data_IF_395523525439
#
_entry.id   IF_395523525439
#
_cell.length_a   1.000
_cell.length_b   1.000
_cell.length_c   1.000
_cell.angle_alpha   90.00
_cell.angle_beta   90.00
_cell.angle_gamma   90.00
#
_symmetry.space_group_name_H-M   'P 1'
#
loop_
_entity.id
_entity.type
_entity.pdbx_description
1 polymer ?
#
# COMPACT_ATOMS: atom_id res chain seq x y z
N UNK A 1 8.58 -9.51 -11.40
CA UNK A 1 6.82 -9.78 -11.10
C UNK A 1 6.63 -8.44 -11.40
N UNK A 2 5.20 -8.40 -11.88
CA UNK A 2 4.40 -7.57 -12.09
C UNK A 2 4.02 -6.59 -10.92
N UNK A 3 4.26 -5.41 -11.30
CA UNK A 3 3.53 -4.93 -9.79
C UNK A 3 2.30 -4.96 -9.30
N UNK A 4 1.14 -5.77 -10.33
CA UNK A 4 0.18 -6.02 -9.73
C UNK A 4 0.07 -7.28 -8.62
N UNK A 5 1.09 -8.38 -8.93
CA UNK A 5 1.46 -9.55 -8.53
C UNK A 5 1.93 -8.94 -7.59
N UNK A 6 3.01 -7.95 -7.05
CA UNK A 6 3.73 -7.55 -6.20
C UNK A 6 2.30 -7.35 -4.72
N UNK A 7 1.80 -6.16 -5.38
CA UNK A 7 0.59 -5.75 -4.41
C UNK A 7 -0.85 -6.72 -4.25
N UNK A 8 -0.80 -7.31 -4.86
CA UNK A 8 -1.81 -8.56 -4.45
C UNK A 8 -1.04 -9.35 -3.10
N UNK A 9 0.41 -10.04 -3.65
CA UNK A 9 0.92 -11.19 -2.88
C UNK A 9 1.16 -10.15 -1.70
N UNK A 10 2.23 -9.02 -1.28
CA UNK A 10 2.05 -8.23 -0.22
C UNK A 10 0.97 -8.03 0.39
N UNK A 11 -0.06 -7.34 -0.40
CA UNK A 11 -1.48 -7.37 0.17
C UNK A 11 -2.10 -8.38 1.11
N UNK A 12 -2.00 -9.84 0.23
CA UNK A 12 -3.14 -11.12 1.28
C UNK A 12 -1.76 -11.37 1.81
N UNK A 13 -0.50 -11.24 2.04
CA UNK A 13 0.44 -11.52 3.01
C UNK A 13 0.23 -11.11 4.16
N UNK A 14 0.06 -9.78 4.42
CA UNK A 14 -0.51 -8.56 5.17
C UNK A 14 -1.81 -8.73 6.04
N UNK A 15 -2.24 -9.13 5.25
CA UNK A 15 -3.89 -9.86 6.20
C UNK A 15 -4.02 -10.86 6.41
N UNK A 16 -3.18 -11.69 6.42
CA UNK A 16 -2.52 -13.15 6.95
C UNK A 16 -2.17 -12.08 8.45
N UNK A 17 -1.09 -12.01 8.03
CA UNK A 17 -0.08 -11.43 9.72
C UNK A 17 -0.71 -10.55 10.30
N UNK A 18 -1.82 -9.47 9.43
CA UNK A 18 -2.69 -8.84 10.63
C UNK A 18 -3.74 -10.38 11.89
N UNK A 19 -3.85 -11.20 10.85
CA UNK A 19 -4.77 -11.91 11.80
C UNK A 19 -3.91 -12.87 12.86
N UNK A 20 -2.40 -13.37 12.36
CA UNK A 20 -1.53 -13.71 13.19
C UNK A 20 -1.01 -12.95 14.22
N UNK A 21 -0.74 -11.39 14.00
CA UNK A 21 -0.85 -10.80 15.49
C UNK A 21 -2.07 -10.78 16.12
N UNK A 22 -2.91 -10.47 15.92
CA UNK A 22 -4.33 -10.36 16.51
C UNK A 22 -4.45 -11.67 17.67
N UNK A 23 -4.42 -13.39 16.97
CA UNK A 23 -3.83 -14.58 17.64
C UNK A 23 -2.94 -14.37 18.54
N UNK A 24 -1.79 -13.67 17.96
CA UNK A 24 -0.53 -13.29 19.24
C UNK A 24 -1.30 -12.56 20.37
N UNK A 25 -1.46 -11.85 20.35
CA UNK A 25 -2.02 -10.29 21.14
C UNK A 25 -3.52 -11.57 21.67
N UNK A 26 -4.42 -11.89 21.39
CA UNK A 26 -5.19 -12.83 22.40
C UNK A 26 -4.31 -13.98 23.50
N UNK A 27 -3.80 -14.51 22.34
CA UNK A 27 -3.07 -16.42 23.43
C UNK A 27 -1.87 -15.56 24.12
N UNK A 28 -0.70 -14.61 23.65
CA UNK A 28 0.58 -14.08 24.69
C UNK A 28 0.46 -13.16 25.85
N UNK A 29 -0.77 -12.00 25.10
CA UNK A 29 -1.19 -11.20 26.07
C UNK A 29 -2.39 -10.70 26.96
N UNK A 30 -3.19 -12.06 26.97
CA UNK A 30 -4.70 -12.24 26.89
C UNK A 30 -5.69 -10.77 26.70
N UNK A 31 -5.60 -10.45 25.48
CA UNK A 31 -5.97 -9.40 25.10
C UNK A 31 -5.59 -7.74 25.43
N UNK A 32 -4.39 -7.84 26.20
CA UNK A 32 -3.46 -6.82 26.40
C UNK A 32 -4.12 -6.36 28.27
N UNK A 33 -4.74 -7.53 28.78
CA UNK A 33 -5.67 -7.09 30.19
C UNK A 33 -4.06 -6.82 31.19
N UNK A 34 -4.58 -5.83 31.80
CA UNK A 34 -3.51 -5.32 32.99
C UNK A 34 -1.89 -4.33 32.19
N UNK A 35 -2.36 -4.01 30.86
CA UNK A 35 -1.20 -2.66 30.55
C UNK A 35 -2.09 -1.64 30.71
N UNK A 36 -1.23 -1.00 30.79
CA UNK A 36 -1.42 0.70 30.38
C UNK A 36 -2.25 1.33 29.35
N UNK A 37 -2.92 1.82 29.46
CA UNK A 37 -4.43 2.71 28.40
C UNK A 37 -3.79 3.16 27.22
N UNK A 38 -2.45 3.71 27.45
CA UNK A 38 -1.43 4.23 26.39
C UNK A 38 -0.93 3.18 25.31
N UNK A 39 -0.20 2.00 26.11
CA UNK A 39 0.21 0.49 25.27
C UNK A 39 -0.72 -0.24 24.95
N UNK A 40 -2.07 -0.17 25.35
CA UNK A 40 -3.47 -0.69 24.51
C UNK A 40 -3.54 -0.45 23.52
N UNK A 41 -3.75 1.15 23.15
CA UNK A 41 -3.96 1.81 22.06
C UNK A 41 -3.12 1.74 21.79
N UNK A 42 -1.47 1.96 21.87
CA UNK A 42 -0.82 1.62 21.09
C UNK A 42 -0.30 0.19 19.76
N UNK A 43 -0.77 -0.99 20.70
CA UNK A 43 -0.94 -1.76 19.71
C UNK A 43 -2.53 -1.87 18.85
N UNK A 44 -3.68 -1.82 19.39
CA UNK A 44 -4.36 -1.32 18.48
C UNK A 44 -4.35 -0.93 17.60
N UNK A 45 -3.77 0.74 17.80
CA UNK A 45 -3.56 1.25 16.49
C UNK A 45 -3.04 1.16 15.08
N UNK A 46 -1.53 0.53 15.83
CA UNK A 46 -0.56 -0.26 14.84
C UNK A 46 -1.10 -1.14 14.17
N UNK A 47 -1.48 -2.41 14.61
CA UNK A 47 -2.49 -3.49 14.42
C UNK A 47 -3.67 -3.08 13.16
N UNK A 48 -4.64 -2.00 13.14
CA UNK A 48 -5.25 -1.33 12.46
C UNK A 48 -4.67 -0.97 11.36
N UNK A 49 -3.49 -0.46 11.42
CA UNK A 49 -2.69 0.39 10.08
C UNK A 49 -1.87 -1.04 9.47
N UNK A 50 -1.48 -1.84 10.23
CA UNK A 50 -1.76 -2.86 9.48
C UNK A 50 -2.41 -3.74 8.46
N UNK A 51 -4.15 -4.29 8.97
CA UNK A 51 -4.91 -4.42 8.48
C UNK A 51 -4.77 -2.93 7.16
N UNK A 52 -5.03 -1.71 7.61
CA UNK A 52 -5.48 -0.82 6.49
C UNK A 52 -4.31 -0.90 5.11
N UNK A 53 -2.99 -1.08 5.64
CA UNK A 53 -1.97 -1.29 4.56
C UNK A 53 -2.22 -2.54 3.84
N UNK A 54 -2.69 -3.70 4.53
CA UNK A 54 -2.92 -4.92 3.55
C UNK A 54 -3.94 -4.44 2.23
N UNK A 55 -5.33 -4.03 2.76
CA UNK A 55 -5.81 -3.32 2.17
C UNK A 55 -6.09 -2.67 1.12
N UNK A 56 -5.01 -1.71 1.51
CA UNK A 56 -4.55 -0.78 0.04
C UNK A 56 -3.83 -1.30 -0.96
N UNK A 57 -2.65 -2.28 -0.37
CA UNK A 57 -1.96 -3.51 -1.40
C UNK A 57 -2.92 -4.00 -2.26
N UNK A 58 -3.81 -4.87 -1.63
CA UNK A 58 -4.87 -5.90 -2.23
C UNK A 58 -5.67 -4.94 -3.18
N UNK A 59 -6.17 -3.48 -2.71
CA UNK A 59 -7.43 -2.90 -3.76
C UNK A 59 -6.24 -2.06 -4.61
N UNK A 60 -4.83 -1.65 -4.21
CA UNK A 60 -4.47 -1.44 -5.49
C UNK A 60 -4.21 -2.41 -6.38
N UNK A 61 -3.53 -3.60 -5.82
CA UNK A 61 -2.91 -4.89 -6.98
C UNK A 61 -4.55 -5.14 -7.46
N UNK A 62 -5.61 -4.64 -7.33
CA UNK A 62 -6.77 -5.46 -7.91
C UNK A 62 -7.55 -4.36 -8.97
N UNK A 63 -7.19 -3.15 -8.70
CA UNK A 63 -7.32 -1.33 -9.49
C UNK A 63 -6.34 -2.21 -10.28
N UNK A 64 -4.88 -1.90 -10.26
CA UNK A 64 -4.13 -2.25 -11.76
C UNK A 64 -4.56 -3.69 -12.43
N UNK A 65 -5.26 -5.03 -12.02
CA UNK A 65 -5.51 -5.59 -12.39
C UNK A 65 -6.34 -5.77 -13.45
N UNK A 66 -7.62 -4.32 -12.96
CA UNK A 66 -8.80 -4.04 -13.92
C UNK A 66 -8.38 -3.37 -15.33
N UNK A 67 -7.43 -2.56 -15.28
CA UNK A 67 -6.68 -1.81 -16.19
C UNK A 67 -6.14 -2.58 -17.34
N UNK A 68 -5.33 -3.39 -16.87
CA UNK A 68 -4.43 -4.63 -18.45
C UNK A 68 -6.18 -4.89 -18.65
N UNK A 69 -6.93 -5.06 -18.53
CA UNK A 69 -8.55 -6.07 -19.35
C UNK A 69 -8.86 -4.69 -20.10
N UNK A 70 -8.99 -3.40 -19.71
CA UNK A 70 -9.09 -3.14 -21.20
C UNK A 70 -8.70 -2.27 -22.06
N UNK A 71 -7.40 -2.66 -21.69
CA UNK A 71 -6.09 -2.02 -22.60
C UNK A 71 -6.08 -3.05 -23.82
N UNK A 72 -6.82 -4.96 -23.40
CA UNK A 72 -6.75 -5.54 -24.45
C UNK A 72 -7.44 -5.47 -25.77
N UNK A 73 -8.84 -4.86 -25.30
CA UNK A 73 -9.99 -4.82 -26.03
C UNK A 73 -10.10 -3.90 -27.23
N UNK A 74 -8.85 -2.95 -26.37
CA UNK A 74 -8.86 -1.52 -27.26
C UNK A 74 -7.53 -1.85 -28.37
N UNK A 75 -6.80 -2.46 -27.81
CA UNK A 75 -5.98 -3.10 -28.97
C UNK A 75 -6.88 -3.70 -30.26
N UNK A 76 -7.77 -3.98 -30.44
CA UNK A 76 -8.07 -4.91 -31.60
C UNK A 76 -9.14 -3.50 -32.69
N UNK A 77 -9.14 -2.34 -31.84
CA UNK A 77 -9.54 -1.58 -32.79
C UNK A 77 -8.99 -0.52 -33.35
N UNK A 78 -7.51 -0.14 -32.25
CA UNK A 78 -6.49 0.75 -32.44
C UNK A 78 -5.70 0.76 -33.98
N UNK A 79 -6.07 0.56 -34.91
CA UNK A 79 -4.69 0.16 -35.85
C UNK A 79 -4.40 1.77 -36.95
N UNK A 80 -5.29 2.71 -36.42
CA UNK A 80 -4.84 3.59 -37.14
C UNK A 80 -4.67 4.93 -36.80
N UNK A 81 -4.33 4.87 -35.11
CA UNK A 81 -4.60 6.47 -34.98
C UNK A 81 -2.63 6.46 -34.23
N UNK A 82 -1.73 5.30 -34.63
CA UNK A 82 -0.38 5.56 -34.12
C UNK A 82 0.41 6.73 -34.54
N UNK A 83 -0.06 6.92 -36.11
CA UNK A 83 1.15 8.05 -36.71
C UNK A 83 0.76 9.25 -36.25
N UNK A 84 0.08 10.11 -35.42
CA UNK A 84 -0.23 11.16 -34.63
C UNK A 84 0.53 11.50 -33.47
N UNK A 85 1.09 10.30 -32.63
CA UNK A 85 1.97 9.81 -31.34
C UNK A 85 3.26 11.06 -30.60
N UNK A 86 3.70 11.87 -31.43
CA UNK A 86 5.34 11.99 -31.75
C UNK A 86 5.24 12.77 -30.25
N UNK A 87 4.31 13.93 -29.32
CA UNK A 87 4.28 14.44 -28.70
C UNK A 87 3.98 13.93 -27.31
N UNK A 88 3.35 12.84 -27.63
CA UNK A 88 2.73 12.15 -26.22
C UNK A 88 3.81 11.26 -25.41
N UNK A 89 4.81 11.14 -25.84
CA UNK A 89 6.19 10.44 -25.63
C UNK A 89 6.69 11.29 -24.14
N UNK A 90 6.72 12.38 -23.59
CA UNK A 90 7.26 12.74 -22.75
C UNK A 90 6.34 12.81 -21.71
N UNK A 91 5.13 12.99 -21.74
CA UNK A 91 4.00 12.38 -20.34
C UNK A 91 4.00 11.22 -20.38
N UNK A 92 3.88 10.22 -20.94
CA UNK A 92 4.22 8.63 -20.21
C UNK A 92 5.38 8.21 -19.78
N UNK A 93 6.52 9.07 -20.04
CA UNK A 93 7.51 8.85 -18.99
C UNK A 93 7.74 9.00 -17.06
N UNK A 94 7.08 10.14 -17.15
CA UNK A 94 6.28 11.09 -15.91
C UNK A 94 5.62 10.14 -15.51
N UNK A 95 4.50 10.12 -15.94
CA UNK A 95 3.49 9.68 -15.01
C UNK A 95 4.01 7.85 -14.69
N UNK A 96 4.57 7.21 -15.53
CA UNK A 96 5.21 5.82 -15.06
C UNK A 96 6.16 6.01 -14.06
N UNK A 97 6.84 6.85 -14.00
CA UNK A 97 8.18 7.26 -12.77
C UNK A 97 7.04 7.55 -11.05
N UNK A 98 5.93 8.10 -11.23
CA UNK A 98 4.85 8.53 -10.56
C UNK A 98 4.06 7.11 -9.86
N UNK A 99 3.96 6.51 -11.14
CA UNK A 99 3.53 5.26 -10.24
C UNK A 99 4.15 4.12 -9.90
N UNK A 100 5.38 4.21 -10.46
CA UNK A 100 6.55 3.41 -9.84
C UNK A 100 7.04 3.78 -8.48
N UNK A 101 7.46 4.83 -8.36
CA UNK A 101 7.09 5.32 -6.77
C UNK A 101 6.36 5.28 -6.04
N UNK A 102 4.63 5.70 -6.29
CA UNK A 102 4.20 5.74 -5.46
C UNK A 102 3.92 3.77 -5.12
N UNK A 103 4.07 2.97 -6.20
CA UNK A 103 4.07 1.50 -5.99
C UNK A 103 4.93 1.38 -4.57
N UNK A 104 6.16 1.76 -4.66
CA UNK A 104 7.47 1.57 -3.59
C UNK A 104 7.07 1.94 -2.24
N UNK A 105 6.28 3.34 -2.08
CA UNK A 105 6.27 3.86 -0.92
C UNK A 105 4.46 2.94 -0.37
N UNK A 106 3.80 2.20 -1.33
CA UNK A 106 2.73 1.70 -0.43
C UNK A 106 3.38 0.10 0.47
N UNK A 107 4.05 -0.53 -0.72
CA UNK A 107 5.11 -1.77 -0.34
C UNK A 107 5.89 -1.36 0.77
N UNK A 108 6.43 -0.50 1.11
CA UNK A 108 7.23 -0.23 1.93
C UNK A 108 6.21 -0.45 3.93
N UNK A 109 5.22 -0.05 3.26
CA UNK A 109 4.04 0.37 4.58
C UNK A 109 3.89 -0.94 5.25
N UNK A 110 3.43 -2.05 4.87
CA UNK A 110 3.33 -3.28 5.79
C UNK A 110 4.57 -3.82 6.50
N UNK A 111 5.66 -3.47 5.73
CA UNK A 111 7.31 -3.78 6.18
C UNK A 111 7.09 -2.81 7.93
N UNK A 112 6.34 -1.60 7.55
CA UNK A 112 7.01 -0.33 8.51
C UNK A 112 6.05 -0.90 9.51
N UNK A 113 4.17 -0.93 9.16
CA UNK A 113 3.73 -0.86 10.40
C UNK A 113 3.97 -2.41 10.85
N UNK A 114 4.57 -3.62 10.81
CA UNK A 114 4.92 -4.81 10.73
C UNK A 114 6.03 -4.48 12.35
N UNK A 115 6.79 -3.58 11.82
CA UNK A 115 8.11 -3.16 12.58
C UNK A 115 7.80 -2.19 13.58
N UNK A 116 6.47 -1.81 13.58
CA UNK A 116 5.74 -0.35 15.06
C UNK A 116 5.00 -1.29 15.48
N UNK A 117 3.93 -2.43 15.15
CA UNK A 117 3.61 -3.25 15.73
C UNK A 117 5.04 -3.74 16.61
N UNK A 118 5.70 -4.37 16.43
CA UNK A 118 6.77 -4.72 17.61
C UNK A 118 7.21 -4.06 18.52
N UNK A 119 7.52 -2.92 18.00
CA UNK A 119 8.49 -1.81 18.96
C UNK A 119 7.84 -1.34 19.19
N UNK A 120 7.16 -0.10 18.52
CA UNK A 120 6.39 1.24 19.15
C UNK A 120 5.65 0.51 20.87
N UNK A 121 4.86 -0.27 21.22
CA UNK A 121 4.55 -0.36 22.20
C UNK A 121 5.58 -0.39 23.36
N UNK A 122 6.76 -0.73 23.15
CA UNK A 122 7.97 -0.56 23.95
C UNK A 122 8.76 0.62 24.13
N UNK A 123 8.54 1.61 23.21
CA UNK A 123 9.21 2.93 23.29
C UNK A 123 8.63 3.45 24.50
N UNK A 124 9.41 4.38 25.22
CA UNK A 124 9.00 5.57 25.55
C UNK A 124 8.56 6.61 25.29
N UNK A 125 7.36 7.27 25.79
CA UNK A 125 6.86 8.27 25.59
C UNK A 125 5.44 8.70 24.05
N UNK A 126 5.38 7.29 24.21
CA UNK A 126 4.53 7.17 22.46
C UNK A 126 4.93 7.40 21.65
N UNK A 127 5.98 7.14 21.23
CA UNK A 127 7.06 7.84 19.92
C UNK A 127 6.51 6.42 19.31
N UNK A 128 6.37 6.79 17.80
CA UNK A 128 6.06 6.24 16.41
C UNK A 128 6.70 6.46 15.57
N UNK A 129 8.47 5.72 15.71
CA UNK A 129 9.32 6.29 14.36
C UNK A 129 9.03 5.47 13.28
N UNK A 130 8.14 4.36 13.33
CA UNK A 130 7.74 3.58 12.30
C UNK A 130 6.10 3.52 11.49
N UNK A 131 5.51 3.82 12.32
CA UNK A 131 4.16 3.69 12.22
C UNK A 131 3.58 5.05 11.40
N UNK A 132 4.35 6.32 11.93
CA UNK A 132 4.36 7.79 11.44
C UNK A 132 4.45 7.53 9.89
N UNK A 133 6.21 7.22 9.78
CA UNK A 133 6.32 7.26 8.16
C UNK A 133 5.94 6.48 7.50
N UNK A 134 4.94 5.16 8.07
CA UNK A 134 4.55 4.13 6.90
C UNK A 134 3.45 5.35 6.97
N UNK A 135 2.73 5.91 6.97
CA UNK A 135 1.29 6.12 7.03
C UNK A 135 1.24 7.19 6.20
N UNK A 136 2.29 8.52 6.09
CA UNK A 136 2.73 9.44 5.22
C UNK A 136 3.08 8.84 3.66
N UNK A 137 3.93 7.98 4.36
CA UNK A 137 4.29 6.91 2.44
C UNK A 137 3.49 6.43 1.74
N UNK A 138 1.98 5.32 2.27
CA UNK A 138 0.87 5.12 2.16
C UNK A 138 0.09 6.00 1.62
N UNK A 139 -0.68 7.24 2.47
CA UNK A 139 -0.77 8.25 1.43
C UNK A 139 -0.27 9.17 0.33
N UNK A 140 0.86 9.23 0.49
CA UNK A 140 2.17 9.73 -0.36
C UNK A 140 1.62 9.26 -1.62
N UNK A 141 1.80 8.12 -1.98
CA UNK A 141 2.07 6.85 -2.83
C UNK A 141 0.88 6.49 -3.22
N UNK A 142 -0.62 6.65 -2.83
CA UNK A 142 -1.18 6.67 -2.95
C UNK A 142 -2.14 8.29 -4.18
N UNK A 143 -1.50 9.29 -3.63
CA UNK A 143 -2.02 10.61 -4.24
C UNK A 143 -0.80 10.36 -5.83
N UNK A 144 0.22 10.11 -5.65
CA UNK A 144 0.93 9.36 -6.68
C UNK A 144 0.42 8.46 -8.04
N UNK A 145 -0.22 7.66 -7.78
CA UNK A 145 -1.32 7.11 -8.03
C UNK A 145 -2.07 7.41 -8.57
N UNK A 146 -2.96 8.08 -7.86
CA UNK A 146 -3.99 9.17 -8.17
C UNK A 146 -3.35 10.18 -9.75
N UNK A 147 -2.14 11.19 -8.94
CA UNK A 147 -1.48 11.68 -10.45
C UNK A 147 -1.18 11.14 -11.35
N UNK A 148 -1.01 10.02 -11.68
CA UNK A 148 -0.27 9.15 -12.78
C UNK A 148 -1.52 9.02 -13.45
N UNK A 149 -2.50 8.61 -13.45
CA UNK A 149 -4.16 8.31 -13.51
C UNK A 149 -4.51 9.61 -14.57
N UNK A 150 -4.56 10.75 -13.96
CA UNK A 150 -4.41 12.14 -14.77
C UNK A 150 -3.98 12.12 -15.87
N UNK A 151 -2.55 11.83 -15.83
CA UNK A 151 -1.69 12.40 -16.84
C UNK A 151 -1.59 11.31 -17.96
N UNK A 152 -2.44 9.93 -17.79
CA UNK A 152 -2.78 9.44 -18.78
C UNK A 152 -3.88 9.87 -19.78
N UNK A 153 -4.60 10.14 -19.16
CA UNK A 153 -6.21 10.52 -19.77
C UNK A 153 -5.84 11.98 -20.38
N UNK A 154 -4.96 13.04 -20.30
CA UNK A 154 -4.36 14.08 -20.60
C UNK A 154 -3.56 14.17 -22.10
#
# INVERSE_FOLDING_TARGET
MTFRRLHLLVGLATVVLFGLTGLYLRFRYDDLRGMTDATRLLFRSTQTYLLLSGLLNVGLGLYLAGESGRGRERTGENGRERERRGDAAAGGTAAGLLRGIGSVLILIGPLLFLAGFLREPFLGALARPFSTPALYAALAGMALHWLASEREDS
#
